data_IF_860195045204
#
_entry.id   IF_860195045204
#
_cell.length_a   1.000
_cell.length_b   1.000
_cell.length_c   1.000
_cell.angle_alpha   90.00
_cell.angle_beta   90.00
_cell.angle_gamma   90.00
#
_symmetry.space_group_name_H-M   'P 1'
#
loop_
_entity.id
_entity.type
_entity.pdbx_description
1 polymer ?
#
# COMPACT_ATOMS: atom_id res chain seq x y z
N UNK A 1 2.71 10.73 20.17
CA UNK A 1 2.95 9.63 21.81
C UNK A 1 4.49 9.12 21.25
N UNK A 2 5.61 9.16 21.53
CA UNK A 2 6.71 8.22 21.46
C UNK A 2 6.84 6.71 21.60
N UNK A 3 6.85 5.86 20.74
CA UNK A 3 7.11 4.24 21.24
C UNK A 3 7.73 4.03 22.50
N UNK A 4 7.07 3.22 23.00
CA UNK A 4 7.75 2.72 24.56
C UNK A 4 9.09 1.26 24.31
N UNK A 5 9.74 1.29 24.87
CA UNK A 5 10.52 0.06 24.77
C UNK A 5 10.09 -1.45 24.57
N UNK A 6 8.65 -1.51 25.35
CA UNK A 6 7.95 -2.82 25.24
C UNK A 6 7.64 -2.79 23.66
N UNK A 7 6.25 -1.73 23.07
CA UNK A 7 6.25 -1.37 21.72
C UNK A 7 7.32 -1.99 20.66
N UNK A 8 8.49 -1.70 21.09
CA UNK A 8 9.56 -1.68 19.97
C UNK A 8 10.27 -3.05 19.75
N UNK A 9 10.10 -4.14 20.74
CA UNK A 9 10.15 -5.85 21.17
C UNK A 9 8.91 -6.17 19.93
N UNK A 10 7.29 -5.37 19.70
CA UNK A 10 6.70 -5.70 19.03
C UNK A 10 7.00 -5.59 17.39
N UNK A 11 8.09 -4.50 16.80
CA UNK A 11 8.62 -4.46 15.58
C UNK A 11 9.96 -4.70 15.22
N UNK A 12 9.76 -5.18 13.70
CA UNK A 12 11.09 -5.68 13.21
C UNK A 12 11.25 -4.95 11.86
N UNK A 13 11.86 -3.88 11.89
CA UNK A 13 12.18 -3.03 10.63
C UNK A 13 13.05 -4.16 9.51
N UNK A 14 12.53 -4.73 8.34
CA UNK A 14 13.77 -4.89 7.42
C UNK A 14 13.61 -3.57 6.11
N UNK A 15 15.13 -3.51 5.79
CA UNK A 15 15.04 -2.50 5.23
C UNK A 15 14.97 -3.08 3.47
N UNK A 16 14.18 -3.38 3.16
CA UNK A 16 13.92 -4.34 1.53
C UNK A 16 11.95 -3.17 1.39
N UNK A 17 12.24 -3.93 -0.02
CA UNK A 17 11.78 -3.52 -0.97
C UNK A 17 10.09 -4.24 -0.93
N UNK A 18 8.86 -3.31 -0.64
CA UNK A 18 7.66 -4.41 -0.21
C UNK A 18 7.16 -5.37 -1.41
N UNK A 19 8.09 -4.90 -2.70
CA UNK A 19 8.06 -6.26 -3.46
C UNK A 19 8.29 -7.80 -3.44
N UNK A 20 9.00 -7.59 -2.28
CA UNK A 20 9.80 -8.86 -1.80
C UNK A 20 9.04 -9.10 -0.52
N UNK A 21 8.03 -8.87 0.26
CA UNK A 21 7.61 -8.89 1.80
C UNK A 21 7.05 -10.46 2.07
N UNK A 22 6.57 -11.01 0.59
CA UNK A 22 6.62 -12.46 0.96
C UNK A 22 8.49 -13.36 1.71
N UNK A 23 9.63 -12.44 0.91
CA UNK A 23 10.69 -13.43 2.14
C UNK A 23 10.57 -13.13 3.51
N UNK A 24 10.05 -12.14 4.30
CA UNK A 24 10.11 -12.37 5.39
C UNK A 24 8.84 -12.12 6.34
N UNK A 25 7.91 -12.60 5.45
CA UNK A 25 6.30 -12.35 6.39
C UNK A 25 6.15 -14.43 6.05
N UNK A 26 6.51 -15.05 7.19
CA UNK A 26 6.09 -16.39 6.90
C UNK A 26 4.42 -16.93 6.56
N UNK A 27 4.78 -18.26 6.20
CA UNK A 27 3.86 -18.95 5.69
C UNK A 27 3.00 -18.81 6.14
N UNK A 28 1.26 -18.60 5.73
CA UNK A 28 0.29 -19.12 6.77
C UNK A 28 0.03 -18.10 8.07
N UNK A 29 1.05 -17.08 7.74
CA UNK A 29 0.76 -15.78 8.79
C UNK A 29 -0.47 -14.79 8.70
N UNK A 30 -1.29 -14.78 9.87
CA UNK A 30 -2.74 -14.29 9.72
C UNK A 30 -2.94 -12.59 9.41
N UNK A 31 -1.84 -12.44 8.46
CA UNK A 31 -1.73 -11.05 7.81
C UNK A 31 -3.58 -10.30 7.87
N UNK A 32 -3.89 -8.82 8.43
CA UNK A 32 -4.73 -8.61 8.26
C UNK A 32 -4.68 -7.18 7.64
N UNK A 33 -3.83 -6.64 7.63
CA UNK A 33 -3.61 -5.11 7.49
C UNK A 33 -2.27 -5.14 6.47
N UNK A 34 -2.38 -4.22 5.32
CA UNK A 34 -0.81 -4.06 4.43
C UNK A 34 -1.40 -2.50 3.89
N UNK A 35 -0.88 -1.79 4.66
CA UNK A 35 -1.13 -0.53 4.29
C UNK A 35 0.70 0.09 3.35
N UNK A 36 -0.10 0.58 2.37
CA UNK A 36 1.06 1.24 1.22
C UNK A 36 1.08 3.13 1.09
N UNK A 37 1.95 3.84 1.93
CA UNK A 37 2.09 5.05 1.63
C UNK A 37 3.07 5.43 0.32
N UNK A 38 2.29 5.78 -0.96
CA UNK A 38 2.88 5.77 -2.44
C UNK A 38 3.21 7.21 -2.23
N UNK A 39 5.04 7.71 -2.81
CA UNK A 39 5.53 8.79 -2.76
C UNK A 39 6.92 9.19 -2.38
N UNK A 40 7.80 9.86 -1.53
CA UNK A 40 9.07 10.23 -0.96
C UNK A 40 8.53 10.19 0.50
N UNK A 41 9.58 9.61 1.14
CA UNK A 41 9.53 10.46 2.98
C UNK A 41 9.92 12.11 3.66
N UNK A 42 8.60 12.25 3.53
CA UNK A 42 8.57 13.69 4.11
C UNK A 42 9.92 13.80 4.73
N UNK A 43 10.56 15.58 4.34
CA UNK A 43 12.32 15.68 5.22
C UNK A 43 13.35 14.39 4.91
N UNK A 44 12.81 13.37 4.30
CA UNK A 44 14.11 12.07 3.96
C UNK A 44 14.46 12.76 2.63
N UNK A 45 15.36 11.94 2.10
CA UNK A 45 16.27 11.69 0.34
C UNK A 45 14.98 11.57 -0.80
N UNK A 46 14.74 13.11 -1.73
CA UNK A 46 13.93 12.21 -2.94
C UNK A 46 13.84 11.85 -3.62
N UNK A 47 15.63 11.75 -3.87
CA UNK A 47 15.66 10.17 -4.99
C UNK A 47 15.07 8.89 -4.71
N UNK A 48 15.17 8.43 -3.09
CA UNK A 48 14.35 7.60 -2.47
C UNK A 48 12.61 7.50 -2.84
N UNK A 49 12.04 6.99 -3.90
CA UNK A 49 11.01 7.32 -4.36
C UNK A 49 10.23 5.93 -4.46
N UNK A 50 8.72 6.06 -4.11
CA UNK A 50 8.05 4.30 -4.83
C UNK A 50 8.37 4.78 -6.48
N UNK A 51 7.98 3.40 -7.29
CA UNK A 51 8.00 3.68 -8.41
C UNK A 51 6.93 2.04 -9.10
N UNK A 52 6.10 2.60 -9.92
CA UNK A 52 4.89 2.00 -10.56
C UNK A 52 5.16 0.39 -10.67
N UNK A 53 6.48 -0.10 -11.24
CA UNK A 53 6.98 -1.19 -11.55
C UNK A 53 6.95 -2.03 -9.80
N UNK A 54 7.30 -1.38 -9.05
CA UNK A 54 7.83 -1.82 -7.66
C UNK A 54 6.58 -1.77 -6.91
N UNK A 55 5.86 -0.67 -7.02
CA UNK A 55 4.24 -0.92 -6.83
C UNK A 55 3.52 -2.04 -7.14
N UNK A 56 3.58 -2.14 -8.21
CA UNK A 56 2.68 -3.64 -9.13
C UNK A 56 2.88 -4.67 -8.44
N UNK A 57 4.52 -4.86 -8.05
CA UNK A 57 4.77 -6.25 -7.50
C UNK A 57 4.76 -6.27 -5.98
N UNK A 58 4.33 -5.45 -5.49
CA UNK A 58 3.77 -5.01 -3.70
C UNK A 58 2.61 -5.42 -3.70
N UNK A 59 1.82 -4.46 -4.51
CA UNK A 59 0.85 -5.33 -4.40
C UNK A 59 -0.09 -6.64 -4.56
N UNK A 60 0.60 -7.15 -5.69
CA UNK A 60 0.72 -8.68 -6.08
C UNK A 60 1.21 -9.83 -5.39
N UNK A 61 2.54 -8.93 -4.14
CA UNK A 61 2.85 -9.99 -2.78
C UNK A 61 1.67 -9.90 -2.15
N UNK A 62 1.05 -8.26 -1.65
CA UNK A 62 -0.16 -8.14 -0.63
C UNK A 62 -1.07 -9.15 -0.54
N UNK A 63 -1.46 -8.98 -1.97
CA UNK A 63 -2.68 -10.08 -2.45
C UNK A 63 -2.87 -11.24 -1.91
N UNK A 64 -1.35 -11.88 -1.67
CA UNK A 64 -1.43 -13.72 -1.57
C UNK A 64 -0.86 -13.42 -0.80
N UNK A 65 -0.45 -12.81 0.15
CA UNK A 65 0.01 -12.90 1.78
C UNK A 65 -1.32 -12.44 3.06
N UNK A 66 -2.19 -11.40 2.33
CA UNK A 66 -3.24 -11.00 3.09
C UNK A 66 -4.01 -11.97 3.62
N UNK A 67 -4.85 -12.37 4.41
CA UNK A 67 -5.82 -13.28 4.78
C UNK A 67 -7.36 -12.82 4.52
N UNK A 68 -8.23 -13.81 4.11
CA UNK A 68 -9.28 -13.68 4.27
C UNK A 68 -9.95 -12.53 5.31
N UNK A 69 -10.70 -11.31 5.13
CA UNK A 69 -11.06 -10.90 6.55
C UNK A 69 -9.97 -9.93 6.42
N UNK A 70 -8.78 -9.18 5.39
CA UNK A 70 -7.93 -8.44 5.30
C UNK A 70 -8.13 -7.20 4.12
N UNK A 71 -7.14 -6.42 4.72
CA UNK A 71 -6.99 -5.05 3.55
C UNK A 71 -6.05 -4.46 3.92
N UNK A 72 -5.81 -4.25 2.09
CA UNK A 72 -5.02 -3.73 1.82
C UNK A 72 -4.99 -2.31 1.71
N UNK A 73 -4.65 -1.26 1.93
CA UNK A 73 -4.99 0.25 2.02
C UNK A 73 -3.64 0.98 1.37
N UNK A 74 -4.08 1.63 -0.05
CA UNK A 74 -3.16 2.47 -0.64
C UNK A 74 -2.99 3.62 -0.66
N UNK A 75 -2.67 4.70 0.21
CA UNK A 75 -2.01 5.76 -0.23
C UNK A 75 -1.61 6.51 -1.30
N UNK A 76 -1.39 7.23 -2.03
CA UNK A 76 -1.11 7.51 -3.05
C UNK A 76 -0.86 9.23 -3.12
N UNK A 77 0.18 10.26 -2.79
CA UNK A 77 0.41 11.31 -2.61
C UNK A 77 0.70 12.08 -3.87
N UNK A 78 -0.71 12.54 -4.50
CA UNK A 78 -0.47 13.59 -5.56
C UNK A 78 0.13 14.80 -5.45
N UNK A 79 1.07 15.24 -6.10
CA UNK A 79 2.27 16.32 -6.71
C UNK A 79 3.22 16.69 -7.17
N UNK A 80 3.61 15.14 -7.94
CA UNK A 80 5.04 14.97 -7.88
C UNK A 80 5.11 13.90 -9.07
N UNK A 81 6.46 14.49 -9.89
CA UNK A 81 6.93 13.38 -11.30
C UNK A 81 6.57 11.90 -11.05
N UNK A 82 5.82 11.20 -11.77
CA UNK A 82 5.68 9.54 -11.64
C UNK A 82 4.38 9.33 -11.10
N UNK A 83 3.47 9.89 -10.73
CA UNK A 83 2.36 9.96 -9.61
C UNK A 83 1.15 9.07 -10.39
N UNK A 84 1.63 9.49 -11.89
CA UNK A 84 0.14 9.49 -12.45
C UNK A 84 0.21 7.54 -12.69
N UNK A 85 1.34 7.25 -13.12
CA UNK A 85 1.93 5.99 -13.35
C UNK A 85 1.93 5.00 -12.44
N UNK A 86 2.30 5.49 -10.67
CA UNK A 86 1.72 4.87 -9.39
C UNK A 86 0.05 4.70 -9.57
N UNK A 87 -0.91 5.77 -9.37
CA UNK A 87 -2.17 5.59 -9.60
C UNK A 87 -2.88 4.70 -10.39
N UNK A 88 -2.27 5.00 -11.62
CA UNK A 88 -3.20 4.13 -13.09
C UNK A 88 -2.54 2.51 -12.48
N UNK A 89 -1.11 2.42 -12.04
CA UNK A 89 -1.02 0.65 -11.56
C UNK A 89 -2.00 0.32 -10.71
N UNK A 90 -1.94 1.46 -9.54
CA UNK A 90 -2.93 0.71 -8.17
C UNK A 90 -4.16 0.49 -8.56
N UNK A 91 -5.02 1.54 -9.89
CA UNK A 91 -6.35 1.50 -10.11
C UNK A 91 -6.55 0.16 -11.29
N UNK A 92 -5.71 0.07 -11.82
CA UNK A 92 -5.49 -1.18 -12.40
C UNK A 92 -5.50 -2.59 -11.80
N UNK A 93 -4.44 -2.34 -10.81
CA UNK A 93 -4.33 -3.48 -10.49
C UNK A 93 -6.21 -3.68 -9.20
N UNK A 94 -6.78 -2.71 -8.66
CA UNK A 94 -7.53 -2.58 -8.10
C UNK A 94 -8.99 -3.20 -8.85
N UNK A 95 -8.79 -3.26 -9.94
CA UNK A 95 -10.30 -3.31 -10.93
C UNK A 95 -9.98 -4.30 -11.50
N UNK A 96 -8.67 -5.45 -11.66
CA UNK A 96 -8.29 -6.77 -12.22
C UNK A 96 -8.47 -7.86 -11.11
N UNK A 97 -9.11 -7.14 -9.93
CA UNK A 97 -9.03 -8.28 -8.67
C UNK A 97 -10.46 -9.07 -8.74
N UNK A 98 -10.88 -9.93 -8.65
CA UNK A 98 -12.26 -11.05 -8.65
C UNK A 98 -13.13 -10.83 -7.72
N UNK A 99 -13.79 -10.05 -8.46
CA UNK A 99 -15.26 -9.83 -7.66
C UNK A 99 -15.96 -10.43 -6.70
N UNK A 100 -16.17 -11.73 -6.73
CA UNK A 100 -16.38 -12.47 -5.73
C UNK A 100 -15.89 -12.50 -4.39
N UNK A 101 -14.55 -12.30 -4.81
CA UNK A 101 -13.50 -12.56 -3.23
C UNK A 101 -12.57 -11.30 -3.05
N UNK A 102 -13.33 -10.25 -3.60
CA UNK A 102 -12.50 -8.65 -3.51
C UNK A 102 -13.68 -7.65 -3.83
N UNK A 103 -13.48 -6.26 -2.90
CA UNK A 103 -14.04 -5.63 -2.45
C UNK A 103 -13.04 -4.28 -2.72
N UNK A 104 -12.85 -3.52 -4.19
CA UNK A 104 -12.37 -2.60 -4.02
C UNK A 104 -13.07 -0.89 -3.96
N UNK A 105 -12.60 -0.32 -3.37
CA UNK A 105 -12.86 1.35 -3.26
C UNK A 105 -12.42 2.37 -2.99
N UNK A 106 -12.30 3.37 -3.93
CA UNK A 106 -11.69 4.58 -3.93
C UNK A 106 -12.55 5.77 -3.34
N UNK A 107 -11.53 6.66 -2.14
CA UNK A 107 -12.23 7.77 -1.30
C UNK A 107 -11.02 9.39 -1.97
N UNK A 108 -12.33 9.84 -1.99
CA UNK A 108 -11.97 11.37 -2.83
C UNK A 108 -12.33 12.35 -2.13
N UNK A 109 -11.65 13.41 -1.92
CA UNK A 109 -11.96 14.69 -0.63
C UNK A 109 -12.97 15.33 -1.88
N UNK A 110 -14.03 15.89 -1.44
CA UNK A 110 -14.99 16.48 -1.83
C UNK A 110 -14.89 17.43 -2.23
N UNK A 111 -14.08 18.75 -1.13
CA UNK A 111 -13.94 20.05 -1.02
C UNK A 111 -12.57 20.40 -1.11
N UNK A 112 -11.87 19.46 -1.39
CA UNK A 112 -10.07 19.74 -1.76
C UNK A 112 -9.90 20.05 -3.74
N UNK A 113 -9.14 20.73 -4.23
CA UNK A 113 -8.37 20.81 -5.73
C UNK A 113 -7.93 19.69 -6.25
N UNK A 114 -8.37 18.88 -6.72
CA UNK A 114 -7.61 17.48 -7.23
C UNK A 114 -6.52 17.27 -7.08
N UNK A 115 -5.34 18.35 -7.45
CA UNK A 115 -3.85 18.67 -7.49
C UNK A 115 -3.15 18.72 -5.98
N UNK A 116 -3.63 18.66 -5.16
CA UNK A 116 -3.78 18.68 -3.93
C UNK A 116 -3.74 17.08 -3.02
N UNK A 117 -4.69 16.09 -3.79
CA UNK A 117 -5.42 15.29 -2.94
C UNK A 117 -4.67 14.12 -3.26
N UNK A 118 -4.18 13.29 -2.03
CA UNK A 118 -3.89 12.15 -1.61
C UNK A 118 -5.13 11.26 -1.86
N UNK A 119 -5.02 10.38 -2.48
CA UNK A 119 -6.07 9.62 -3.64
C UNK A 119 -5.85 8.15 -2.42
N UNK A 120 -7.01 7.73 -1.34
CA UNK A 120 -7.07 6.61 -0.36
C UNK A 120 -7.88 5.34 -1.60
N UNK A 121 -7.16 4.32 -1.69
CA UNK A 121 -7.90 2.96 -2.21
C UNK A 121 -7.35 1.77 -1.42
N UNK A 122 -8.56 1.44 -0.74
CA UNK A 122 -9.26 0.07 -0.49
C UNK A 122 -9.51 -0.79 -0.83
N UNK A 123 -8.90 -1.92 -0.83
CA UNK A 123 -8.95 -3.36 -1.04
C UNK A 123 -9.02 -4.72 -0.26
N UNK A 124 -10.60 -4.95 0.50
CA UNK A 124 -10.59 -6.30 1.02
C UNK A 124 -10.97 -7.16 0.60
N UNK A 125 -10.05 -7.99 1.20
CA UNK A 125 -10.59 -9.81 0.62
C UNK A 125 -11.39 -10.28 1.61
N UNK A 126 -12.11 -10.93 0.81
CA UNK A 126 -13.28 -11.80 1.17
C UNK A 126 -13.69 -13.23 0.97
N UNK A 127 -12.16 -13.62 0.15
CA UNK A 127 -11.90 -15.04 0.39
C UNK A 127 -10.88 -15.34 1.15
#
# INVERSE_FOLDING_TARGET
MAVNSHELELVKLFTICHSRMEEVVPKDFPVRLVPFNLGYLPGGDKSMITVAKTTELALQAASRIVSSGGLISVLVYIGHLGERDELDVVESFASSLPMKTWMSCKFEMMNRPFEMIDQWLHFENLG
#
